data_IF_252589966254
#
_entry.id   IF_252589966254
#
_cell.length_a   1.000
_cell.length_b   1.000
_cell.length_c   1.000
_cell.angle_alpha   90.00
_cell.angle_beta   90.00
_cell.angle_gamma   90.00
#
_symmetry.space_group_name_H-M   'P 1'
#
loop_
_entity.id
_entity.type
_entity.pdbx_description
1 polymer ?
#
# COMPACT_ATOMS: atom_id res chain seq x y z
N UNK A 1 51.87 -34.72 -30.87
CA UNK A 1 51.06 -34.45 -29.59
C UNK A 1 50.24 -33.62 -29.84
N UNK A 2 48.33 -33.22 -30.16
CA UNK A 2 47.91 -32.35 -29.87
C UNK A 2 47.34 -32.55 -28.58
N UNK A 3 47.39 -31.50 -28.06
CA UNK A 3 45.78 -31.27 -26.45
C UNK A 3 44.97 -30.23 -27.61
N UNK A 4 43.60 -30.43 -27.74
CA UNK A 4 42.44 -29.59 -27.93
C UNK A 4 41.72 -29.40 -26.49
N UNK A 5 41.82 -27.63 -26.30
CA UNK A 5 41.48 -27.44 -25.17
C UNK A 5 40.07 -26.71 -25.56
N UNK A 6 39.26 -27.72 -25.05
CA UNK A 6 37.36 -27.27 -25.26
C UNK A 6 37.24 -26.10 -24.38
N UNK A 7 37.43 -24.84 -24.40
CA UNK A 7 36.57 -23.75 -23.61
C UNK A 7 35.16 -24.05 -22.86
N UNK A 8 34.67 -24.82 -21.87
CA UNK A 8 33.38 -24.59 -21.60
C UNK A 8 32.88 -22.98 -21.35
N UNK A 9 31.73 -22.11 -21.90
CA UNK A 9 31.26 -20.71 -21.22
C UNK A 9 30.47 -21.07 -20.85
N UNK A 10 30.70 -20.61 -19.46
CA UNK A 10 29.78 -20.59 -17.88
C UNK A 10 28.86 -19.15 -18.67
N UNK A 11 27.56 -19.71 -18.53
CA UNK A 11 26.51 -18.28 -18.78
C UNK A 11 26.11 -18.27 -17.38
N UNK A 12 26.79 -16.95 -16.76
CA UNK A 12 26.20 -16.36 -15.42
C UNK A 12 24.76 -16.01 -15.74
N UNK A 13 23.66 -16.61 -15.11
CA UNK A 13 22.26 -16.18 -15.50
C UNK A 13 22.06 -14.97 -14.02
N UNK A 14 22.42 -13.88 -14.10
CA UNK A 14 22.17 -13.04 -13.25
C UNK A 14 20.54 -12.90 -12.73
N UNK A 15 20.13 -13.76 -11.98
CA UNK A 15 19.04 -13.53 -11.70
C UNK A 15 18.71 -12.24 -10.79
N UNK A 16 17.62 -11.12 -11.76
CA UNK A 16 17.04 -10.32 -10.87
C UNK A 16 16.34 -10.82 -9.61
N UNK A 17 17.11 -10.60 -8.61
CA UNK A 17 16.68 -10.81 -7.26
C UNK A 17 15.57 -9.40 -7.15
N UNK A 18 14.23 -9.04 -7.83
CA UNK A 18 13.24 -7.74 -6.81
C UNK A 18 13.54 -8.31 -5.59
N UNK A 19 13.99 -7.77 -4.78
CA UNK A 19 13.66 -7.49 -3.27
C UNK A 19 12.18 -7.01 -3.25
N UNK A 20 11.50 -8.40 -3.01
CA UNK A 20 10.29 -8.86 -2.79
C UNK A 20 9.89 -8.65 -0.92
N UNK A 21 9.42 -7.33 -0.10
CA UNK A 21 9.43 -6.37 0.75
C UNK A 21 8.55 -7.06 1.23
N UNK A 22 7.42 -7.69 0.79
CA UNK A 22 6.36 -8.12 2.06
C UNK A 22 5.78 -7.16 2.40
N UNK A 23 4.71 -7.22 3.23
CA UNK A 23 4.61 -6.18 3.95
C UNK A 23 5.30 -5.43 4.49
N UNK A 24 5.42 -4.02 4.31
CA UNK A 24 6.31 -2.73 4.97
C UNK A 24 5.93 -1.47 5.48
N UNK A 25 6.36 -0.77 5.86
CA UNK A 25 5.91 0.60 6.35
C UNK A 25 6.74 1.38 5.06
N UNK A 26 6.98 1.05 4.26
CA UNK A 26 7.37 1.78 3.54
C UNK A 26 6.52 3.02 2.21
N UNK A 27 6.81 4.39 2.48
CA UNK A 27 6.45 5.64 1.89
C UNK A 27 7.09 6.86 1.23
N UNK A 28 6.26 7.58 0.81
CA UNK A 28 7.01 8.88 0.90
C UNK A 28 7.81 9.13 2.06
N UNK A 29 9.02 10.14 1.36
CA UNK A 29 9.80 10.53 2.48
C UNK A 29 9.47 11.15 3.46
N UNK A 30 8.02 12.01 2.72
CA UNK A 30 7.13 12.87 3.90
C UNK A 30 6.42 12.03 5.12
N UNK A 31 6.33 10.36 4.90
CA UNK A 31 5.73 9.33 5.32
C UNK A 31 6.55 9.42 7.01
N UNK A 32 7.69 10.04 6.98
CA UNK A 32 8.34 9.88 8.38
C UNK A 32 8.77 10.90 9.32
N UNK A 33 7.69 12.09 8.94
CA UNK A 33 7.30 13.41 9.58
C UNK A 33 5.70 13.54 10.70
N UNK A 34 6.01 11.88 11.65
CA UNK A 34 5.66 12.24 12.73
C UNK A 34 4.18 12.28 13.03
N UNK A 35 3.28 11.34 11.53
CA UNK A 35 1.58 11.73 11.48
C UNK A 35 1.02 10.10 11.30
N UNK A 36 0.52 10.12 12.55
CA UNK A 36 -0.13 8.90 12.90
C UNK A 36 -2.00 8.72 12.47
N UNK A 37 -1.53 9.05 10.51
CA UNK A 37 -2.92 8.60 9.62
C UNK A 37 -3.29 7.16 9.61
N UNK A 38 -2.33 5.88 9.95
CA UNK A 38 -3.01 4.48 9.66
C UNK A 38 -4.11 4.51 10.70
N UNK A 39 -4.11 4.81 12.24
CA UNK A 39 -5.34 5.12 12.58
C UNK A 39 -6.30 5.12 12.34
N UNK A 40 -6.54 7.03 11.69
CA UNK A 40 -7.52 7.90 11.54
C UNK A 40 -8.28 6.75 10.30
N UNK A 41 -7.51 6.62 8.90
CA UNK A 41 -7.65 5.82 7.92
C UNK A 41 -8.55 4.97 8.40
N UNK A 42 -8.02 3.86 9.24
CA UNK A 42 -8.83 2.78 9.55
C UNK A 42 -10.42 2.98 10.55
N UNK A 43 -9.88 4.16 10.86
CA UNK A 43 -11.39 4.64 11.52
C UNK A 43 -12.25 5.34 10.77
N UNK A 44 -11.79 5.83 9.67
CA UNK A 44 -12.56 6.31 8.54
C UNK A 44 -13.37 5.06 7.66
N UNK A 45 -12.45 4.45 6.93
CA UNK A 45 -13.39 2.79 6.46
C UNK A 45 -14.06 2.05 7.35
N UNK A 46 -13.90 2.24 8.78
CA UNK A 46 -14.89 1.60 9.70
C UNK A 46 -16.02 2.37 9.54
N UNK A 47 -16.17 3.67 9.73
CA UNK A 47 -17.26 4.21 9.16
C UNK A 47 -18.07 3.82 8.34
N UNK A 48 -17.22 3.97 7.16
CA UNK A 48 -17.85 4.00 5.57
C UNK A 48 -18.42 2.37 5.61
N UNK A 49 -17.64 1.33 6.06
CA UNK A 49 -18.23 0.25 6.06
C UNK A 49 -19.67 -0.10 7.07
N UNK A 50 -19.94 0.87 8.42
CA UNK A 50 -21.00 1.35 9.36
C UNK A 50 -21.74 1.39 8.34
N UNK A 51 -21.69 2.57 7.35
CA UNK A 51 -22.48 3.54 6.47
C UNK A 51 -22.80 2.29 5.24
N UNK A 52 -22.99 1.09 5.60
CA UNK A 52 -23.17 0.26 4.24
C UNK A 52 -22.32 0.44 3.33
N UNK A 53 -21.20 0.44 3.08
CA UNK A 53 -20.13 0.77 1.95
C UNK A 53 -19.37 -0.12 1.90
N UNK A 54 -19.25 -0.94 2.59
CA UNK A 54 -18.46 -2.35 3.15
C UNK A 54 -18.31 -3.35 1.51
N UNK A 55 -19.09 -3.35 0.49
CA UNK A 55 -19.02 -3.49 -0.67
C UNK A 55 -18.59 -2.76 -1.81
N UNK A 56 -18.19 -1.55 -1.31
CA UNK A 56 -17.99 -0.71 -2.74
C UNK A 56 -16.83 -1.21 -3.14
N UNK A 57 -16.78 -1.14 -4.68
CA UNK A 57 -15.44 -1.72 -5.60
C UNK A 57 -14.95 -0.32 -5.96
N UNK A 58 -13.58 -0.28 -5.20
CA UNK A 58 -12.57 0.77 -5.57
C UNK A 58 -11.64 0.24 -7.06
N UNK A 59 -11.15 0.65 -7.67
CA UNK A 59 -10.01 0.33 -8.68
C UNK A 59 -9.08 0.80 -8.21
N UNK A 60 -7.77 0.27 -9.44
CA UNK A 60 -6.35 0.84 -8.97
C UNK A 60 -6.17 2.15 -8.85
N UNK A 61 -6.14 3.26 -7.93
CA UNK A 61 -5.42 3.78 -7.72
C UNK A 61 -6.56 5.11 -7.30
N UNK A 62 -7.35 4.29 -7.06
CA UNK A 62 -8.51 5.47 -6.35
C UNK A 62 -8.56 5.01 -4.76
N UNK A 63 -8.72 6.27 -4.22
CA UNK A 63 -8.80 6.07 -2.78
C UNK A 63 -10.04 5.52 -2.30
N UNK A 64 -9.80 5.01 -0.87
CA UNK A 64 -10.61 4.63 -0.26
C UNK A 64 -11.17 5.50 1.14
N UNK A 65 -10.22 5.91 1.72
CA UNK A 65 -10.26 6.65 3.01
C UNK A 65 -8.87 7.85 2.82
N UNK A 66 -9.06 8.96 3.49
CA UNK A 66 -7.70 9.71 3.90
C UNK A 66 -7.83 10.43 4.82
N UNK A 67 -6.50 10.55 5.63
CA UNK A 67 -6.31 11.09 6.53
C UNK A 67 -5.56 12.57 6.41
N UNK A 68 -5.94 13.56 6.71
CA UNK A 68 -5.03 14.82 6.75
C UNK A 68 -4.01 14.48 8.17
N UNK A 69 -3.01 15.38 7.95
CA UNK A 69 -1.94 15.56 8.36
C UNK A 69 -1.57 17.27 8.20
N UNK A 70 -1.08 17.69 9.25
CA UNK A 70 -0.51 18.82 9.52
C UNK A 70 0.46 19.03 8.74
N UNK A 71 1.61 18.10 8.69
CA UNK A 71 3.07 18.45 7.91
C UNK A 71 3.03 17.80 6.50
N UNK A 72 2.07 17.16 6.02
CA UNK A 72 2.35 16.49 4.77
C UNK A 72 0.76 16.30 3.77
N UNK A 73 -0.05 16.97 4.39
CA UNK A 73 -1.18 17.39 3.52
C UNK A 73 -2.13 15.82 3.72
N UNK A 74 -2.28 14.93 2.95
CA UNK A 74 -2.98 14.05 2.95
C UNK A 74 -2.46 12.45 2.34
N UNK A 75 -2.67 11.68 3.56
CA UNK A 75 -2.16 10.22 3.41
C UNK A 75 -3.69 9.45 3.42
N UNK A 76 -3.79 8.69 2.18
CA UNK A 76 -4.78 7.57 1.95
C UNK A 76 -4.41 6.26 1.51
N UNK A 77 -5.64 5.60 1.63
CA UNK A 77 -5.44 3.77 1.51
C UNK A 77 -6.09 4.17 0.07
N UNK A 78 -5.32 3.01 -0.72
CA UNK A 78 -5.45 3.03 -2.18
C UNK A 78 -5.00 1.46 -2.46
N UNK A 79 -5.58 0.32 -3.67
CA UNK A 79 -5.16 -0.01 -4.15
C UNK A 79 -4.11 0.42 -5.33
N UNK A 80 -3.23 -0.67 -5.37
CA UNK A 80 -1.75 0.45 -6.26
C UNK A 80 -0.98 -1.07 -7.19
N UNK A 81 -0.73 -0.79 -8.13
CA UNK A 81 0.36 -1.87 -8.91
C UNK A 81 -0.99 -2.81 -9.24
N UNK A 82 -0.17 -3.58 -10.41
CA UNK A 82 -0.80 -4.23 -11.53
C UNK A 82 -2.26 -4.31 -11.76
N UNK A 83 -3.33 -4.76 -11.96
CA UNK A 83 -4.93 -4.81 -11.64
C UNK A 83 -5.51 -4.44 -10.45
N UNK A 84 -4.85 -4.69 -9.33
CA UNK A 84 -4.98 -4.46 -7.89
C UNK A 84 -6.74 -3.94 -7.79
N UNK A 85 -7.61 -4.04 -7.63
CA UNK A 85 -8.76 -3.55 -6.83
C UNK A 85 -9.46 -4.47 -6.00
N UNK A 86 -10.67 -3.62 -5.17
CA UNK A 86 -11.41 -4.62 -4.37
C UNK A 86 -12.17 -3.52 -3.73
N UNK A 87 -12.73 -3.98 -2.79
CA UNK A 87 -13.86 -3.56 -1.97
C UNK A 87 -13.41 -2.75 -0.66
N UNK A 88 -14.35 -1.73 -0.23
CA UNK A 88 -13.76 -1.09 0.99
C UNK A 88 -13.49 -2.06 2.07
N UNK A 89 -14.16 -3.15 2.71
CA UNK A 89 -14.55 -3.74 3.53
C UNK A 89 -12.77 -5.01 3.31
N UNK A 90 -12.09 -5.46 2.41
CA UNK A 90 -11.03 -5.91 2.01
C UNK A 90 -10.05 -4.94 1.98
N UNK A 91 -10.08 -3.27 1.41
CA UNK A 91 -8.89 -2.87 1.89
C UNK A 91 -9.04 -2.04 3.37
N UNK A 92 -9.60 -2.51 4.22
CA UNK A 92 -9.88 -1.97 5.92
C UNK A 92 -9.16 -3.59 6.18
N UNK A 93 -9.51 -4.82 5.54
CA UNK A 93 -8.26 -5.97 5.99
C UNK A 93 -6.84 -5.49 5.87
N UNK A 94 -6.54 -5.36 4.82
CA UNK A 94 -5.15 -5.52 4.52
C UNK A 94 -4.70 -4.00 5.04
N UNK A 95 -5.42 -2.80 5.44
CA UNK A 95 -4.67 -2.07 6.34
C UNK A 95 -4.79 -2.33 7.43
N UNK A 96 -5.64 -3.38 8.29
CA UNK A 96 -5.38 -3.95 9.08
C UNK A 96 -4.06 -4.60 9.49
N UNK A 97 -3.50 -5.13 8.87
CA UNK A 97 -2.52 -6.42 8.12
C UNK A 97 -1.19 -5.27 8.36
N UNK A 98 -1.63 -4.03 8.10
CA UNK A 98 -0.32 -2.77 8.39
C UNK A 98 -0.02 -2.34 9.59
N UNK A 99 -1.32 -2.30 10.55
CA UNK A 99 -1.42 -1.84 11.77
C UNK A 99 -0.72 -2.99 12.58
N UNK A 100 -1.12 -4.25 12.31
CA UNK A 100 -0.66 -5.45 12.86
C UNK A 100 0.85 -5.73 12.32
N UNK A 101 1.80 -4.82 11.75
CA UNK A 101 2.72 -4.62 11.47
C UNK A 101 3.30 -3.63 11.80
N UNK A 102 2.59 -2.64 12.65
CA UNK A 102 3.31 -2.13 13.35
C UNK A 102 3.40 -0.38 12.44
N UNK A 103 3.04 -0.49 11.16
CA UNK A 103 2.98 0.39 10.66
C UNK A 103 2.28 1.75 11.15
N UNK A 104 2.61 2.89 11.24
CA UNK A 104 1.84 4.14 11.43
C UNK A 104 1.08 4.72 11.36
N UNK A 105 2.26 4.97 9.81
CA UNK A 105 2.01 6.86 8.72
C UNK A 105 2.00 6.43 7.55
N UNK A 106 2.67 5.13 7.03
CA UNK A 106 2.45 4.42 5.18
C UNK A 106 3.12 2.95 5.74
N UNK A 107 2.45 2.36 4.48
CA UNK A 107 2.97 1.30 4.17
C UNK A 107 2.32 0.55 3.23
N UNK A 108 2.77 -0.80 2.71
CA UNK A 108 2.02 -1.55 1.32
C UNK A 108 2.35 -2.88 2.11
N UNK A 109 1.00 -3.75 1.43
CA UNK A 109 0.48 -5.27 1.70
C UNK A 109 0.66 -5.68 0.16
N UNK A 110 1.35 -6.38 -0.30
CA UNK A 110 0.96 -7.64 -1.37
C UNK A 110 -0.40 -8.19 -1.22
N UNK A 111 -1.39 -8.31 -2.55
CA UNK A 111 -2.59 -8.76 -2.42
C UNK A 111 -1.93 -10.48 -2.44
N UNK A 112 -1.02 -10.79 -2.88
CA UNK A 112 -0.95 -12.40 -3.40
C UNK A 112 -0.22 -12.93 -2.45
N UNK A 113 -1.35 -13.95 -1.60
CA UNK A 113 -0.28 -14.77 -0.89
C UNK A 113 0.85 -15.60 -0.60
N UNK A 114 1.73 -14.92 -0.03
CA UNK A 114 2.96 -16.01 0.16
C UNK A 114 3.72 -15.18 -1.44
N UNK A 115 3.09 -14.35 -2.15
CA UNK A 115 4.00 -13.58 -2.75
C UNK A 115 4.27 -12.43 -2.03
N UNK A 116 5.88 -12.11 -1.62
CA UNK A 116 6.15 -10.93 -1.29
C UNK A 116 6.51 -9.51 -2.43
N UNK A 117 5.99 -9.41 -3.33
CA UNK A 117 6.04 -8.70 -4.42
C UNK A 117 4.70 -7.81 -4.51
N UNK A 118 5.28 -6.67 -3.72
CA UNK A 118 4.20 -5.82 -4.11
C UNK A 118 3.74 -4.92 -5.51
N UNK A 119 4.67 -5.29 -6.48
CA UNK A 119 4.38 -5.21 -8.32
C UNK A 119 3.71 -6.05 -8.76
N UNK A 120 3.24 -7.07 -8.18
CA UNK A 120 2.10 -7.94 -8.53
C UNK A 120 0.56 -7.36 -7.99
N UNK A 121 0.39 -6.22 -7.40
CA UNK A 121 -0.10 -6.07 -6.72
C UNK A 121 -0.33 -5.91 -5.19
N UNK A 122 -0.90 -4.53 -4.39
CA UNK A 122 -1.01 -4.33 -3.22
C UNK A 122 -1.96 -3.18 -2.65
N UNK A 123 -2.44 -3.56 -1.38
CA UNK A 123 -2.86 -2.04 -0.61
C UNK A 123 -1.46 -1.32 -0.78
N UNK A 124 -2.07 0.05 -0.89
CA UNK A 124 -0.86 1.21 -0.46
C UNK A 124 -1.51 2.42 0.42
N UNK A 125 -1.02 2.38 1.57
CA UNK A 125 -0.81 3.86 2.21
C UNK A 125 0.01 4.91 1.90
N UNK A 126 -0.20 5.79 1.56
CA UNK A 126 0.71 6.68 1.29
C UNK A 126 -0.05 8.04 0.75
N UNK A 127 1.38 9.01 1.06
CA UNK A 127 1.32 10.44 0.77
C UNK A 127 0.13 11.18 -0.27
N UNK A 128 -1.10 11.53 -0.54
CA UNK A 128 -1.23 12.69 -2.09
C UNK A 128 -1.11 13.37 -2.01
N UNK A 129 -1.38 13.82 -3.12
CA UNK A 129 -1.64 15.36 -3.67
C UNK A 129 -3.25 15.86 -3.74
N UNK A 130 -4.34 14.76 -3.97
CA UNK A 130 -5.48 15.40 -4.42
C UNK A 130 -5.90 14.05 -3.55
N UNK A 131 -6.89 14.60 -2.14
CA UNK A 131 -7.21 13.20 -1.72
C UNK A 131 -8.76 13.59 -2.28
N UNK A 132 -9.51 11.80 -2.20
CA UNK A 132 -10.77 11.68 -2.45
C UNK A 132 -11.95 12.48 -1.88
N UNK A 133 -11.71 12.98 -0.32
CA UNK A 133 -12.47 13.79 0.45
C UNK A 133 -11.74 14.26 1.43
N UNK A 134 -12.60 15.75 2.13
CA UNK A 134 -11.95 16.66 2.68
C UNK A 134 -12.75 16.54 3.86
N UNK A 135 -12.78 16.12 5.12
CA UNK A 135 -13.35 16.15 6.21
C UNK A 135 -13.65 17.78 6.95
N UNK A 136 -14.47 17.22 7.50
CA UNK A 136 -14.62 19.09 8.14
C UNK A 136 -13.90 19.19 9.07
N UNK A 137 -14.34 19.88 9.96
CA UNK A 137 -13.22 21.25 10.90
C UNK A 137 -12.73 20.29 12.57
N UNK A 138 -13.76 19.61 12.32
CA UNK A 138 -14.07 18.63 13.75
C UNK A 138 -13.30 16.95 13.79
N UNK A 139 -13.45 16.29 12.34
CA UNK A 139 -12.49 15.33 11.39
C UNK A 139 -11.24 15.34 10.95
N UNK A 140 -10.45 14.42 11.11
CA UNK A 140 -8.86 14.42 10.33
C UNK A 140 -9.42 13.32 9.62
N UNK A 141 -10.34 12.38 9.48
CA UNK A 141 -10.05 11.59 8.37
C UNK A 141 -11.69 11.78 7.67
N UNK A 142 -11.81 10.99 6.60
CA UNK A 142 -12.79 10.80 5.88
C UNK A 142 -12.45 9.12 4.94
N UNK A 143 -13.99 8.48 4.58
CA UNK A 143 -13.93 7.50 3.45
C UNK A 143 -14.39 8.66 1.99
N UNK A 144 -14.01 7.98 0.97
CA UNK A 144 -15.04 7.86 -0.49
C UNK A 144 -15.34 6.83 -0.49
#
# INVERSE_FOLDING_TARGET
MHFSLSTFAIVALSTYQAAALGINCRGSSNCAAGVSAMGDIADAMDQGIADGNGDRFYDNGVQMACARTIVVGWVCAFWQFAEAKGTLQDGRNYVKSLQDHDCVNCGSVPLAPGNPDVNTGALTVNVVTSPCCVPGTTKLSCYC
#
